data_IF_442144188784
#
_entry.id   IF_442144188784
#
_cell.length_a   1.000
_cell.length_b   1.000
_cell.length_c   1.000
_cell.angle_alpha   90.00
_cell.angle_beta   90.00
_cell.angle_gamma   90.00
#
_symmetry.space_group_name_H-M   'P 1'
#
loop_
_entity.id
_entity.type
_entity.pdbx_description
1 polymer ?
#
# COMPACT_ATOMS: atom_id res chain seq x y z
N UNK A 1 2.44 9.22 -6.80
CA UNK A 1 3.16 7.63 -6.36
C UNK A 1 3.09 6.85 -7.68
N UNK A 2 4.05 6.49 -8.28
CA UNK A 2 3.81 5.21 -9.31
C UNK A 2 3.72 3.94 -8.88
N UNK A 3 2.73 2.92 -8.73
CA UNK A 3 3.05 1.89 -7.90
C UNK A 3 4.68 1.11 -8.86
N UNK A 4 4.19 1.01 -9.65
CA UNK A 4 5.88 0.67 -10.48
C UNK A 4 6.82 0.56 -9.97
N UNK A 5 7.07 2.17 -9.49
CA UNK A 5 8.40 2.38 -9.16
C UNK A 5 8.27 2.01 -7.40
N UNK A 6 7.79 1.88 -6.79
CA UNK A 6 7.63 1.27 -5.68
C UNK A 6 7.68 0.01 -5.64
N UNK A 7 6.99 -1.03 -6.38
CA UNK A 7 7.34 -2.06 -6.79
C UNK A 7 8.90 -2.39 -7.17
N UNK A 8 9.35 -1.59 -7.85
CA UNK A 8 11.20 -1.49 -8.18
C UNK A 8 11.64 -1.62 -7.21
N UNK A 9 11.72 -0.60 -5.98
CA UNK A 9 12.44 -0.22 -4.90
C UNK A 9 12.38 -1.50 -3.55
N UNK A 10 11.09 -2.27 -3.30
CA UNK A 10 10.61 -3.28 -3.31
C UNK A 10 11.49 -4.81 -3.83
N UNK A 11 12.24 -4.28 -4.96
CA UNK A 11 12.33 -5.80 -5.69
C UNK A 11 10.96 -6.78 -5.63
N UNK A 12 9.82 -6.11 -5.67
CA UNK A 12 8.55 -6.87 -6.20
C UNK A 12 8.12 -6.11 -7.65
N UNK A 13 7.39 -7.39 -7.96
CA UNK A 13 6.94 -7.56 -9.51
C UNK A 13 5.12 -6.04 -9.12
N UNK A 14 4.64 -5.82 -9.86
CA UNK A 14 3.82 -4.35 -9.69
C UNK A 14 2.67 -4.92 -9.27
N UNK A 15 2.55 -6.50 -9.69
CA UNK A 15 0.73 -7.25 -9.62
C UNK A 15 0.90 -7.64 -8.18
N UNK A 16 2.06 -8.10 -7.61
CA UNK A 16 2.14 -8.54 -5.91
C UNK A 16 2.20 -7.37 -5.13
N UNK A 17 2.88 -6.21 -5.58
CA UNK A 17 2.63 -4.95 -4.47
C UNK A 17 1.34 -4.69 -4.28
N UNK A 18 0.57 -4.82 -6.07
CA UNK A 18 -1.10 -4.05 -5.83
C UNK A 18 -1.82 -5.47 -4.78
N UNK A 19 -1.68 -6.62 -5.34
CA UNK A 19 -2.86 -8.20 -4.46
C UNK A 19 -2.03 -7.69 -3.10
N UNK A 20 -1.12 -7.28 -2.21
CA UNK A 20 -0.55 -6.90 -1.19
C UNK A 20 -1.52 -5.51 -0.63
N UNK A 21 -1.32 -4.33 -1.31
CA UNK A 21 -2.04 -3.38 -1.03
C UNK A 21 -3.90 -3.62 -0.94
N UNK A 22 -4.13 -4.33 -2.37
CA UNK A 22 -5.25 -4.59 -1.70
C UNK A 22 -5.56 -5.67 -0.18
N UNK A 23 -4.87 -6.65 -0.01
CA UNK A 23 -5.09 -7.54 1.31
C UNK A 23 -4.91 -6.38 2.72
N UNK A 24 -3.74 -4.92 2.62
CA UNK A 24 -3.85 -4.22 3.72
C UNK A 24 -5.40 -3.27 3.96
N UNK A 25 -6.09 -3.33 2.47
CA UNK A 25 -7.49 -2.40 2.52
C UNK A 25 -8.55 -3.66 2.78
N UNK A 26 -8.62 -4.72 2.56
CA UNK A 26 -9.41 -5.89 3.18
C UNK A 26 -9.27 -6.47 4.24
N UNK A 27 -8.12 -6.53 5.05
CA UNK A 27 -7.80 -5.78 6.99
C UNK A 27 -8.30 -5.09 7.59
N UNK A 28 -7.96 -3.95 6.75
CA UNK A 28 -8.20 -2.90 7.73
C UNK A 28 -9.05 -1.92 7.57
N UNK A 29 -9.88 -1.77 6.33
CA UNK A 29 -11.01 -1.10 5.86
C UNK A 29 -10.68 0.28 5.01
N UNK A 30 -9.04 0.33 5.24
CA UNK A 30 -8.10 1.41 4.51
C UNK A 30 -7.51 1.61 3.50
N UNK A 31 -7.62 2.58 2.51
CA UNK A 31 -6.63 1.99 1.16
C UNK A 31 -5.18 3.03 1.21
N UNK A 32 -4.41 2.27 1.24
CA UNK A 32 -2.83 2.39 1.22
C UNK A 32 -2.39 3.66 0.06
N UNK A 33 -3.29 3.40 -1.17
CA UNK A 33 -3.39 4.61 -2.07
C UNK A 33 -3.54 6.03 -1.66
N UNK A 34 -4.55 6.19 -0.90
CA UNK A 34 -5.33 7.34 -0.63
C UNK A 34 -4.36 8.22 0.67
N UNK A 35 -3.90 9.33 -0.10
CA UNK A 35 -3.00 10.00 1.26
C UNK A 35 -2.89 9.60 2.48
N UNK A 36 -4.72 10.39 2.70
CA UNK A 36 -5.11 10.37 4.15
C UNK A 36 -5.53 9.04 4.92
N UNK A 37 -5.77 8.24 3.84
CA UNK A 37 -5.78 6.85 4.72
C UNK A 37 -4.73 5.81 4.70
N UNK A 38 -4.00 6.40 3.89
CA UNK A 38 -2.60 6.03 4.22
C UNK A 38 -1.30 6.91 5.23
N UNK A 39 -1.80 8.03 5.69
CA UNK A 39 -1.80 8.13 6.91
C UNK A 39 -1.88 7.96 8.24
N UNK A 40 -3.05 7.45 8.24
CA UNK A 40 -4.18 7.09 9.74
C UNK A 40 -2.96 5.39 9.24
N UNK A 41 -3.08 5.26 8.39
CA UNK A 41 -1.90 3.72 8.63
C UNK A 41 -0.83 3.87 9.04
N UNK A 42 -0.03 4.77 8.74
CA UNK A 42 1.11 5.21 9.41
C UNK A 42 1.17 5.22 10.45
N UNK A 43 0.53 6.24 11.40
CA UNK A 43 0.00 6.40 12.74
C UNK A 43 -0.26 5.08 13.93
N UNK A 44 -1.14 4.12 12.61
CA UNK A 44 -1.75 3.49 13.50
C UNK A 44 -0.53 1.94 13.96
N UNK A 45 0.34 2.07 12.80
CA UNK A 45 1.55 0.98 12.75
C UNK A 45 2.31 1.41 13.19
N UNK A 46 2.64 3.08 13.58
CA UNK A 46 3.79 3.10 14.53
C UNK A 46 3.63 3.13 16.19
#
# INVERSE_FOLDING_TARGET
MQVSETARSLFLHRNTLLYRLEKVREQTSLDPRAFPEAVLLWIMLR
#
